data_IF_956135839355
#
_entry.id   IF_956135839355
#
_cell.length_a   1.000
_cell.length_b   1.000
_cell.length_c   1.000
_cell.angle_alpha   90.00
_cell.angle_beta   90.00
_cell.angle_gamma   90.00
#
_symmetry.space_group_name_H-M   'P 1'
#
loop_
_entity.id
_entity.type
_entity.pdbx_description
1 polymer ?
#
# COMPACT_ATOMS: atom_id res chain seq x y z
N UNK A 1 -15.30 -0.92 13.04
CA UNK A 1 -16.59 -0.37 12.20
C UNK A 1 -16.94 -1.32 10.86
N UNK A 2 -17.62 -2.28 10.62
CA UNK A 2 -18.01 -2.45 9.19
C UNK A 2 -18.58 -1.70 8.23
N UNK A 3 -17.90 -1.57 7.15
CA UNK A 3 -18.39 -0.68 6.27
C UNK A 3 -19.37 -0.66 5.77
N UNK A 4 -20.23 -2.08 5.18
CA UNK A 4 -21.41 -2.09 4.87
C UNK A 4 -22.90 -1.97 5.88
N UNK A 5 -22.32 -1.29 7.41
CA UNK A 5 -23.14 -1.11 8.02
C UNK A 5 -23.57 0.70 8.25
N UNK A 6 -22.51 1.10 7.41
CA UNK A 6 -22.09 2.32 7.67
C UNK A 6 -21.42 3.62 6.71
N UNK A 7 -22.40 3.21 5.30
CA UNK A 7 -22.28 3.66 4.23
C UNK A 7 -22.02 5.60 3.87
N UNK A 8 -22.59 5.63 5.61
CA UNK A 8 -23.10 7.26 5.23
C UNK A 8 -22.32 7.47 6.32
N UNK A 9 -21.34 7.20 6.98
CA UNK A 9 -20.22 7.48 7.90
C UNK A 9 -18.39 7.34 6.60
N UNK A 10 -18.67 6.54 6.25
CA UNK A 10 -17.95 6.41 4.90
C UNK A 10 -18.07 7.60 4.17
N UNK A 11 -18.56 8.02 3.69
CA UNK A 11 -19.20 9.40 2.72
C UNK A 11 -18.91 10.19 3.39
N UNK A 12 -19.67 10.55 4.39
CA UNK A 12 -18.78 11.72 5.95
C UNK A 12 -17.37 11.62 5.73
N UNK A 13 -16.57 10.84 6.08
CA UNK A 13 -15.29 10.70 6.14
C UNK A 13 -14.20 11.18 5.02
N UNK A 14 -14.84 10.47 3.98
CA UNK A 14 -14.27 10.30 2.57
C UNK A 14 -14.60 12.14 2.14
N UNK A 15 -15.73 12.66 2.44
CA UNK A 15 -16.26 14.45 1.91
C UNK A 15 -14.85 15.01 3.19
N UNK A 16 -14.92 14.99 4.48
CA UNK A 16 -14.22 15.45 5.10
C UNK A 16 -12.25 15.56 4.22
N UNK A 17 -11.84 14.13 3.95
CA UNK A 17 -10.69 14.09 3.67
C UNK A 17 -10.62 15.24 2.09
N UNK A 18 -11.71 14.88 1.68
CA UNK A 18 -11.91 16.28 0.13
C UNK A 18 -11.77 17.52 0.56
N UNK A 19 -12.53 18.17 1.21
CA UNK A 19 -12.40 19.39 2.12
C UNK A 19 -11.47 19.47 2.69
N UNK A 20 -10.16 18.10 3.02
CA UNK A 20 -8.80 18.51 3.89
C UNK A 20 -8.00 18.95 2.45
N UNK A 21 -7.83 17.96 1.79
CA UNK A 21 -7.15 18.34 0.33
C UNK A 21 -7.09 19.43 -0.32
N UNK A 22 -8.72 20.02 -0.11
CA UNK A 22 -8.78 21.17 -1.14
C UNK A 22 -7.75 22.24 -0.21
N UNK A 23 -8.23 22.29 1.46
CA UNK A 23 -7.72 23.55 1.79
C UNK A 23 -6.55 23.92 2.04
N UNK A 24 -5.87 22.57 1.72
CA UNK A 24 -4.60 22.25 1.76
C UNK A 24 -3.86 22.33 0.41
N UNK A 25 -4.17 22.38 -0.79
CA UNK A 25 -4.01 23.04 -2.15
C UNK A 25 -2.59 21.26 -2.29
N UNK A 26 -3.20 20.42 -1.73
CA UNK A 26 -2.72 19.15 -2.25
C UNK A 26 -3.35 17.66 -1.83
N UNK A 27 -2.88 16.59 -2.48
CA UNK A 27 -3.52 14.97 -2.68
C UNK A 27 -3.19 14.74 -1.03
N UNK A 28 -4.49 14.24 -0.76
CA UNK A 28 -4.52 13.44 0.95
C UNK A 28 -5.11 12.24 0.62
N UNK A 29 -4.63 11.27 0.79
CA UNK A 29 -4.67 9.67 0.85
C UNK A 29 -5.63 9.33 2.11
N UNK A 30 -6.51 8.39 1.98
CA UNK A 30 -7.57 7.57 3.14
C UNK A 30 -7.01 6.14 3.00
N UNK A 31 -6.44 5.81 3.58
CA UNK A 31 -5.79 4.36 4.14
C UNK A 31 -7.06 3.61 5.28
N UNK A 32 -8.30 3.20 4.81
CA UNK A 32 -9.33 2.17 5.85
C UNK A 32 -8.83 0.89 5.69
N UNK A 33 -8.38 0.41 7.08
CA UNK A 33 -8.69 -1.31 7.27
C UNK A 33 -9.28 -1.89 7.96
N UNK A 34 -10.03 -2.99 7.42
CA UNK A 34 -11.16 -3.43 7.76
C UNK A 34 -11.08 -5.48 7.65
N UNK A 35 -10.86 -5.72 9.26
CA UNK A 35 -11.39 -7.08 9.43
C UNK A 35 -12.01 -8.04 8.44
N UNK A 36 -12.18 -9.00 8.08
CA UNK A 36 -12.18 -9.43 7.24
C UNK A 36 -12.42 -11.16 7.42
N UNK A 37 -13.38 -12.24 6.79
CA UNK A 37 -13.23 -13.40 7.61
C UNK A 37 -12.55 -14.04 6.55
N UNK A 38 -11.67 -15.15 6.70
CA UNK A 38 -11.64 -16.47 5.87
C UNK A 38 -11.23 -15.86 4.00
N UNK A 39 -10.17 -15.01 4.28
CA UNK A 39 -9.42 -14.36 2.67
C UNK A 39 -8.26 -15.03 2.51
N UNK A 40 -8.30 -15.49 1.65
CA UNK A 40 -6.54 -16.03 1.18
C UNK A 40 -5.79 -14.89 0.63
N UNK A 41 -4.88 -14.02 0.69
CA UNK A 41 -4.48 -13.21 0.53
C UNK A 41 -3.85 -13.40 -1.37
N UNK A 42 -3.62 -14.61 -1.35
CA UNK A 42 -3.20 -14.66 -2.98
C UNK A 42 -4.41 -15.04 -3.84
N UNK A 43 -5.52 -15.64 -3.12
CA UNK A 43 -6.58 -15.70 -4.04
C UNK A 43 -7.11 -14.44 -4.81
N UNK A 44 -7.11 -13.14 -3.71
CA UNK A 44 -7.49 -11.99 -3.31
C UNK A 44 -6.59 -11.59 -4.69
N UNK A 45 -5.26 -11.34 -4.44
CA UNK A 45 -4.34 -10.89 -5.65
C UNK A 45 -4.86 -11.39 -7.28
N UNK A 46 -4.87 -12.73 -7.57
CA UNK A 46 -5.04 -13.74 -8.57
C UNK A 46 -6.69 -12.61 -8.97
N UNK A 47 -7.50 -12.34 -8.46
CA UNK A 47 -9.33 -11.54 -8.44
C UNK A 47 -8.79 -10.56 -9.09
N UNK A 48 -7.79 -9.33 -8.77
CA UNK A 48 -7.90 -8.13 -9.10
C UNK A 48 -6.21 -7.80 -9.90
N UNK A 49 -5.24 -8.87 -9.90
CA UNK A 49 -4.25 -8.45 -10.60
C UNK A 49 -4.55 -8.34 -12.57
N UNK A 50 -4.30 -6.95 -12.69
CA UNK A 50 -4.20 -6.64 -14.08
C UNK A 50 -2.60 -6.81 -14.53
N UNK A 51 -2.29 -7.41 -16.01
CA UNK A 51 -1.21 -7.12 -16.46
C UNK A 51 -0.20 -5.90 -16.73
N UNK A 52 0.73 -5.46 -15.93
CA UNK A 52 1.48 -4.36 -16.26
C UNK A 52 1.07 -3.71 -15.23
N UNK A 53 0.54 -3.95 -14.43
CA UNK A 53 0.16 -3.28 -13.01
C UNK A 53 1.50 -3.67 -11.74
N UNK A 54 1.88 -3.14 -10.94
CA UNK A 54 2.82 -3.22 -9.70
C UNK A 54 1.71 -4.10 -8.89
N UNK A 55 2.16 -5.07 -8.07
CA UNK A 55 2.13 -5.66 -7.50
C UNK A 55 3.07 -6.44 -6.44
N UNK A 56 2.60 -7.05 -5.19
CA UNK A 56 3.44 -7.87 -4.46
C UNK A 56 2.88 -8.73 -3.94
N UNK A 57 3.94 -10.08 -3.46
CA UNK A 57 3.35 -11.26 -2.83
C UNK A 57 4.35 -11.90 -1.99
N UNK A 58 4.14 -11.60 -0.56
CA UNK A 58 4.97 -12.49 0.07
C UNK A 58 4.36 -13.12 1.34
N UNK A 59 4.94 -14.96 1.35
CA UNK A 59 3.96 -15.44 2.14
C UNK A 59 5.26 -16.12 3.09
N UNK A 60 4.96 -15.99 4.66
CA UNK A 60 5.61 -16.32 5.85
C UNK A 60 4.97 -17.90 6.13
N UNK A 61 4.99 -19.53 5.77
CA UNK A 61 3.81 -20.26 5.52
C UNK A 61 3.81 -20.98 7.03
N UNK A 62 5.40 -20.52 7.94
CA UNK A 62 5.42 -21.21 9.42
C UNK A 62 5.10 -20.55 10.25
N UNK A 63 4.88 -18.93 10.37
CA UNK A 63 4.10 -17.90 11.15
C UNK A 63 2.50 -17.82 10.56
N UNK A 64 2.16 -18.64 9.51
CA UNK A 64 0.80 -18.16 9.30
C UNK A 64 0.44 -16.80 8.54
N UNK A 65 1.61 -16.21 8.11
CA UNK A 65 1.27 -14.66 7.88
C UNK A 65 1.23 -14.88 6.10
N UNK A 66 0.31 -13.78 5.66
CA UNK A 66 0.82 -13.08 4.24
C UNK A 66 0.71 -11.83 3.54
N UNK A 67 1.13 -11.23 2.90
CA UNK A 67 0.63 -10.02 2.54
C UNK A 67 0.61 -10.07 1.14
N UNK A 68 -0.70 -9.23 0.66
CA UNK A 68 -0.71 -9.20 -1.07
C UNK A 68 -0.71 -7.54 -1.04
N UNK A 69 -0.19 -6.49 -1.74
CA UNK A 69 -0.49 -5.31 -2.92
C UNK A 69 -0.77 -6.03 -3.84
N UNK A 70 -2.12 -5.09 -4.60
CA UNK A 70 -2.13 -4.32 -5.87
C UNK A 70 -2.41 -3.50 -6.50
N UNK A 71 -2.22 -2.79 -7.87
CA UNK A 71 -2.12 -0.79 -8.31
C UNK A 71 -1.45 -0.33 -7.34
N UNK A 72 -1.59 1.00 -7.65
CA UNK A 72 -0.70 1.89 -7.59
C UNK A 72 -1.19 2.99 -7.12
N UNK A 73 -1.41 3.35 -5.61
CA UNK A 73 -2.53 5.00 -5.28
C UNK A 73 -0.92 6.12 -5.44
N UNK A 74 0.43 5.50 -5.06
CA UNK A 74 1.51 6.44 -5.26
C UNK A 74 2.52 5.49 -5.40
N UNK A 75 3.41 5.61 -6.38
CA UNK A 75 4.61 5.26 -7.11
C UNK A 75 6.17 5.83 -7.29
N UNK A 76 7.33 5.37 -6.90
CA UNK A 76 8.61 6.44 -7.89
C UNK A 76 9.33 5.43 -7.62
N UNK A 77 9.92 6.03 -8.52
CA UNK A 77 11.19 4.98 -8.93
C UNK A 77 12.51 6.10 -8.69
N UNK A 78 13.89 5.32 -8.64
CA UNK A 78 14.92 6.21 -8.37
C UNK A 78 16.31 5.67 -8.51
N UNK A 79 16.89 5.84 -9.02
CA UNK A 79 18.67 5.41 -9.30
C UNK A 79 19.61 6.44 -8.96
N UNK A 80 20.80 5.66 -8.92
CA UNK A 80 21.80 6.21 -7.98
C UNK A 80 22.20 6.00 -6.58
N UNK A 81 23.39 6.41 -5.98
CA UNK A 81 23.47 5.96 -4.73
C UNK A 81 22.50 6.10 -3.22
N UNK A 82 21.75 7.85 -3.61
CA UNK A 82 21.00 8.00 -2.81
C UNK A 82 19.30 7.10 -2.51
N UNK A 83 19.23 6.50 -3.46
CA UNK A 83 17.83 5.72 -3.72
C UNK A 83 17.31 5.30 -2.79
N UNK A 84 17.71 4.98 -1.73
CA UNK A 84 17.41 4.68 -0.35
C UNK A 84 16.69 6.17 0.26
N UNK A 85 17.88 6.54 0.64
CA UNK A 85 16.97 7.98 0.80
C UNK A 85 16.45 8.95 0.36
N UNK A 86 15.90 8.55 -0.97
CA UNK A 86 14.95 8.96 -2.01
C UNK A 86 13.83 8.66 -1.73
N UNK A 87 13.84 7.05 -1.44
CA UNK A 87 12.61 6.33 -1.53
C UNK A 87 12.02 6.37 -0.15
N UNK A 88 12.56 6.70 1.14
CA UNK A 88 12.27 6.96 2.37
C UNK A 88 11.91 8.23 2.35
N UNK A 89 12.29 9.45 1.85
CA UNK A 89 11.41 10.47 1.55
C UNK A 89 10.51 10.89 1.07
N UNK A 90 10.10 9.78 -0.01
CA UNK A 90 9.10 9.98 -0.48
C UNK A 90 8.02 9.06 0.16
N UNK A 91 8.16 8.03 0.73
CA UNK A 91 7.36 7.27 1.48
C UNK A 91 6.94 8.47 3.00
N UNK A 92 7.68 9.19 3.27
CA UNK A 92 7.70 10.02 4.59
C UNK A 92 6.87 11.16 3.79
N UNK A 93 6.93 11.77 2.51
CA UNK A 93 6.13 12.63 2.23
C UNK A 93 4.76 12.39 1.62
N UNK A 94 4.03 10.98 1.29
CA UNK A 94 3.00 10.42 1.33
C UNK A 94 2.64 10.00 2.74
N UNK A 95 2.81 9.59 3.83
CA UNK A 95 2.49 9.39 5.48
C UNK A 95 2.12 10.78 5.78
N UNK A 96 2.65 11.92 5.32
CA UNK A 96 2.20 13.51 6.00
C UNK A 96 1.07 13.86 5.50
N UNK A 97 0.68 13.42 4.48
CA UNK A 97 -0.49 13.45 3.60
C UNK A 97 -1.52 11.75 3.74
N UNK A 98 -1.16 11.14 4.39
CA UNK A 98 -2.21 9.99 4.58
C UNK A 98 -3.41 9.93 6.13
N UNK A 99 -4.74 9.79 6.18
CA UNK A 99 -5.35 9.57 7.08
C UNK A 99 -5.52 8.00 7.17
N UNK A 100 -5.07 7.55 8.19
CA UNK A 100 -5.80 6.06 8.68
C UNK A 100 -6.67 5.76 9.55
N UNK A 101 -7.54 4.67 9.07
CA UNK A 101 -8.85 4.87 9.51
C UNK A 101 -8.60 2.89 9.77
N UNK A 102 -8.89 2.48 10.88
CA UNK A 102 -8.98 0.74 11.08
C UNK A 102 -8.37 0.79 13.09
N UNK A 103 -8.03 -0.44 12.86
CA UNK A 103 -7.74 -1.30 14.59
C UNK A 103 -6.10 -1.13 14.10
N UNK A 104 -5.58 -0.25 14.34
CA UNK A 104 -4.03 -0.19 14.50
C UNK A 104 -3.07 -1.37 15.14
N UNK A 105 -3.76 -1.55 16.25
CA UNK A 105 -3.08 -2.70 17.35
C UNK A 105 -2.78 -3.80 16.43
N UNK A 106 -3.90 -3.82 15.10
CA UNK A 106 -3.89 -5.10 14.33
C UNK A 106 -2.63 -5.26 13.40
N UNK A 107 -1.85 -6.61 13.49
CA UNK A 107 -0.82 -6.92 12.51
C UNK A 107 -1.47 -6.30 11.23
N UNK A 108 -0.44 -6.12 9.97
CA UNK A 108 -0.43 -5.17 9.11
C UNK A 108 -1.88 -4.44 8.54
N UNK A 109 -2.13 -3.91 9.95
CA UNK A 109 -2.91 -2.69 9.63
C UNK A 109 -2.08 -1.46 9.09
N UNK A 110 -3.11 -0.75 8.32
CA UNK A 110 -2.76 0.56 7.94
C UNK A 110 -1.92 0.56 6.44
N UNK A 111 -0.94 1.72 6.14
CA UNK A 111 -0.63 1.76 4.51
C UNK A 111 0.63 0.90 4.73
N UNK A 112 1.22 -0.23 3.46
CA UNK A 112 2.29 -0.33 3.90
C UNK A 112 3.04 -0.34 2.48
N UNK A 113 4.36 0.46 2.27
CA UNK A 113 4.96 0.55 0.75
C UNK A 113 5.37 -0.56 0.37
N UNK A 114 5.41 -1.16 -0.88
CA UNK A 114 6.36 -1.60 -1.07
C UNK A 114 7.67 -1.48 -2.01
N UNK A 115 8.69 -2.03 -1.52
CA UNK A 115 10.12 -1.81 -1.84
C UNK A 115 10.62 -2.72 -3.14
N UNK A 116 11.19 -2.83 -3.83
CA UNK A 116 11.92 -3.31 -4.91
C UNK A 116 13.61 -2.27 -5.27
N UNK A 117 15.16 -3.00 -4.82
CA UNK A 117 16.29 -2.77 -4.88
C UNK A 117 16.48 -3.35 -6.02
N UNK A 118 17.84 -2.90 -6.67
CA UNK A 118 18.62 -4.11 -7.22
C UNK A 118 19.92 -3.83 -6.73
N UNK A 119 20.85 -4.45 -6.85
CA UNK A 119 22.20 -4.54 -6.04
C UNK A 119 22.66 -3.51 -6.56
N UNK A 120 23.10 -3.37 -8.20
CA UNK A 120 23.49 -2.02 -8.28
C UNK A 120 23.05 -0.89 -8.16
N UNK A 121 23.51 0.45 -8.08
CA UNK A 121 22.76 1.54 -7.99
C UNK A 121 22.14 2.55 -9.25
N UNK A 122 22.63 1.70 -10.26
CA UNK A 122 22.23 2.08 -11.90
C UNK A 122 22.20 0.51 -12.13
N UNK A 123 21.20 0.57 -13.73
CA UNK A 123 20.87 -0.78 -14.43
C UNK A 123 21.14 -0.37 -16.24
N UNK A 124 21.39 -1.60 -16.89
CA UNK A 124 21.59 -0.94 -18.07
C UNK A 124 19.94 -0.35 -18.94
N UNK A 125 20.68 0.70 -19.49
CA UNK A 125 19.06 1.20 -20.63
C UNK A 125 18.36 -0.64 -20.90
N UNK A 126 16.59 -0.19 -21.03
CA UNK A 126 15.98 -1.60 -21.21
C UNK A 126 15.94 -2.43 -20.04
N UNK A 127 16.49 -2.19 -18.94
CA UNK A 127 16.41 -3.77 -18.10
C UNK A 127 14.71 -3.23 -17.38
N UNK A 128 14.33 -4.48 -17.49
CA UNK A 128 13.22 -4.92 -16.59
C UNK A 128 12.81 -3.89 -15.35
N UNK A 129 13.91 -3.90 -14.65
CA UNK A 129 13.35 -3.51 -13.32
C UNK A 129 14.42 -2.06 -13.26
N UNK A 130 13.84 -1.14 -12.52
CA UNK A 130 14.37 0.12 -12.28
C UNK A 130 15.62 -0.63 -10.91
N UNK A 131 16.48 0.32 -10.34
CA UNK A 131 17.48 0.49 -9.88
C UNK A 131 16.80 0.43 -8.18
N UNK A 132 15.57 0.96 -8.02
CA UNK A 132 15.07 1.18 -6.57
C UNK A 132 13.67 1.60 -7.27
N UNK A 133 12.65 0.83 -6.76
CA UNK A 133 11.08 1.25 -7.27
C UNK A 133 10.59 0.96 -5.51
N UNK A 134 9.55 1.92 -5.50
CA UNK A 134 8.80 1.93 -4.06
C UNK A 134 7.15 2.26 -4.76
N UNK A 135 6.30 1.84 -4.53
CA UNK A 135 4.78 1.80 -4.60
C UNK A 135 3.78 1.87 -3.03
N UNK A 136 3.27 2.55 -3.06
CA UNK A 136 1.83 2.37 -2.01
C UNK A 136 0.82 1.46 -2.58
N UNK A 137 0.24 0.30 -2.64
CA UNK A 137 -0.70 -0.34 -3.15
C UNK A 137 -2.51 0.75 -3.10
N UNK A 138 -2.82 0.59 -3.84
CA UNK A 138 -4.55 0.44 -3.88
C UNK A 138 -5.27 -0.18 -2.77
N UNK A 139 -4.87 -2.06 -3.05
CA UNK A 139 -5.54 -2.74 -2.11
C UNK A 139 -4.71 -3.34 -1.66
N UNK A 140 -4.36 -3.59 -0.50
CA UNK A 140 -3.51 -4.63 0.31
C UNK A 140 -4.80 -5.30 1.24
N UNK A 141 -4.06 -7.00 1.22
CA UNK A 141 -4.64 -8.01 1.67
C UNK A 141 -3.50 -8.69 2.56
N UNK A 142 -4.04 -8.64 4.02
CA UNK A 142 -3.09 -9.69 4.52
C UNK A 142 -3.58 -10.44 5.53
N UNK A 143 -2.82 -11.64 6.05
CA UNK A 143 -3.36 -12.82 6.77
C UNK A 143 -2.49 -12.73 7.75
N UNK A 144 -2.36 -12.95 9.43
CA UNK A 144 -1.60 -12.93 10.03
C UNK A 144 -2.22 -13.97 11.74
N UNK A 145 -1.15 -14.84 11.93
CA UNK A 145 -1.98 -15.86 12.82
C UNK A 145 -3.48 -15.91 12.88
N UNK A 146 -3.57 -16.16 11.92
CA UNK A 146 -5.39 -17.07 11.29
C UNK A 146 -6.10 -15.86 11.88
N UNK A 147 -5.34 -14.64 11.79
CA UNK A 147 -6.82 -13.18 11.54
C UNK A 147 -6.32 -13.12 9.92
N UNK A 148 -7.76 -12.03 9.83
CA UNK A 148 -7.36 -11.66 8.29
C UNK A 148 -7.63 -10.52 7.71
#
# INVERSE_FOLDING_TARGET
MLPERDQDALRVFLEGCRETAQRKGHFQIASISLAVKHIAPLAVLQSIYEPNELHFYVERAADEEALAGAEAVAEATFTGPERFAQAQAFADEIMENTIVVGDLDEPFTGPHFFTAFTFNDSVPEGSAFAPGTIFLPRWQVSRAKGKY
#
